data_IF_227384036430
#
_entry.id   IF_227384036430
#
_cell.length_a   1.000
_cell.length_b   1.000
_cell.length_c   1.000
_cell.angle_alpha   90.00
_cell.angle_beta   90.00
_cell.angle_gamma   90.00
#
_symmetry.space_group_name_H-M   'P 1'
#
loop_
_entity.id
_entity.type
_entity.pdbx_description
1 polymer ?
#
# COMPACT_ATOMS: atom_id res chain seq x y z
N UNK A 1 12.26 37.83 4.08
CA UNK A 1 12.53 37.38 5.03
C UNK A 1 12.40 35.79 5.00
N UNK A 2 13.72 35.51 4.93
CA UNK A 2 13.89 34.22 4.77
C UNK A 2 13.46 33.14 6.65
N UNK A 3 11.87 32.72 6.68
CA UNK A 3 11.54 31.95 7.78
C UNK A 3 12.54 30.71 7.98
N UNK A 4 13.12 30.27 9.45
CA UNK A 4 13.76 29.68 10.11
C UNK A 4 13.24 27.96 10.14
N UNK A 5 13.98 27.45 8.69
CA UNK A 5 13.75 25.83 8.63
C UNK A 5 14.30 24.93 10.04
N UNK A 6 13.35 24.00 10.67
CA UNK A 6 13.79 23.03 11.61
C UNK A 6 13.61 21.85 11.09
N UNK A 7 14.75 20.62 11.04
CA UNK A 7 14.79 19.47 10.68
C UNK A 7 14.27 18.09 11.76
N UNK A 8 12.88 17.51 11.02
CA UNK A 8 12.37 16.39 11.64
C UNK A 8 13.82 15.42 11.80
N UNK A 9 13.80 14.87 12.97
CA UNK A 9 14.54 14.25 13.56
C UNK A 9 13.89 12.60 12.97
N UNK A 10 12.68 12.43 12.18
CA UNK A 10 12.26 11.57 11.87
C UNK A 10 12.64 10.90 10.21
N UNK A 11 12.31 11.99 9.64
CA UNK A 11 12.03 11.54 8.08
C UNK A 11 13.60 12.92 7.64
N UNK A 12 14.01 13.53 8.61
CA UNK A 12 15.30 14.31 7.89
C UNK A 12 15.13 15.51 6.74
N UNK A 13 13.59 16.03 6.83
CA UNK A 13 13.59 16.97 5.91
C UNK A 13 13.58 18.25 6.52
N UNK A 14 13.56 19.79 6.23
CA UNK A 14 13.45 20.54 7.25
C UNK A 14 11.87 21.21 6.60
N UNK A 15 11.28 22.29 7.42
CA UNK A 15 9.84 22.43 7.66
C UNK A 15 9.98 23.68 8.59
N UNK A 16 9.12 24.93 8.44
CA UNK A 16 8.81 25.80 8.61
C UNK A 16 8.36 25.73 10.34
N UNK A 17 8.51 26.20 11.38
CA UNK A 17 8.00 26.20 12.68
C UNK A 17 6.60 25.91 12.78
N UNK A 18 5.56 26.29 11.59
CA UNK A 18 4.23 26.17 12.21
C UNK A 18 3.73 24.26 11.56
N UNK A 19 4.86 23.74 10.34
CA UNK A 19 4.50 22.40 10.45
C UNK A 19 5.00 21.45 11.12
N UNK A 20 6.36 21.92 12.30
CA UNK A 20 6.70 21.39 13.62
C UNK A 20 5.86 21.13 14.55
N UNK A 21 5.90 19.80 14.87
CA UNK A 21 5.13 19.42 16.23
C UNK A 21 5.64 20.02 17.95
N UNK A 22 4.37 20.44 18.75
CA UNK A 22 4.71 21.37 19.64
C UNK A 22 6.30 21.19 20.33
N UNK A 23 6.86 19.93 19.92
CA UNK A 23 8.43 19.23 20.62
C UNK A 23 9.63 20.03 19.84
N UNK A 24 9.11 20.16 18.96
CA UNK A 24 10.17 20.97 17.81
C UNK A 24 11.15 19.97 17.18
N UNK A 25 10.58 18.43 17.79
CA UNK A 25 11.63 17.71 17.00
C UNK A 25 11.30 16.90 15.94
N UNK A 26 10.21 16.48 15.85
CA UNK A 26 9.00 16.17 14.49
C UNK A 26 8.61 16.94 14.21
N UNK A 27 8.13 16.96 12.24
CA UNK A 27 6.72 17.36 11.92
C UNK A 27 5.42 17.28 12.59
N UNK A 28 4.90 17.93 12.00
CA UNK A 28 3.15 17.17 12.04
C UNK A 28 2.89 15.74 11.40
N UNK A 29 3.90 15.48 10.29
CA UNK A 29 3.24 14.32 9.72
C UNK A 29 4.04 13.36 10.15
N UNK A 30 5.04 13.47 11.35
CA UNK A 30 5.83 12.28 11.95
C UNK A 30 5.10 11.95 13.30
N UNK A 31 4.42 13.30 13.73
CA UNK A 31 3.87 12.62 14.83
C UNK A 31 2.59 11.52 15.46
N UNK A 32 3.34 10.90 16.30
CA UNK A 32 1.98 9.35 16.33
C UNK A 32 0.81 9.74 16.75
N UNK A 33 0.30 10.62 17.38
CA UNK A 33 -0.50 11.28 17.55
C UNK A 33 -2.07 11.16 17.27
N UNK A 34 -2.09 11.19 15.68
CA UNK A 34 -2.73 11.91 14.40
C UNK A 34 -2.00 10.21 13.75
N UNK A 35 -2.86 9.23 14.28
CA UNK A 35 -2.92 8.14 13.23
C UNK A 35 -4.22 7.98 12.08
N UNK A 36 -4.12 8.54 11.40
CA UNK A 36 -4.60 8.52 9.86
C UNK A 36 -3.99 7.37 9.36
N UNK A 37 -4.65 6.38 9.08
CA UNK A 37 -4.58 5.52 7.80
C UNK A 37 -4.49 6.11 6.58
N UNK A 38 -3.32 6.00 5.90
CA UNK A 38 -3.17 6.19 4.32
C UNK A 38 -3.33 5.13 3.53
N UNK A 39 -3.55 5.54 2.51
CA UNK A 39 -3.43 4.40 1.62
C UNK A 39 -1.99 4.26 0.48
N UNK A 40 -1.25 3.24 0.64
CA UNK A 40 -0.40 2.82 -0.48
C UNK A 40 -0.27 3.10 -1.61
N UNK A 41 0.17 4.18 -2.42
CA UNK A 41 0.23 4.67 -3.79
C UNK A 41 0.24 3.18 -4.78
N UNK A 42 0.91 2.29 -4.04
CA UNK A 42 1.31 1.30 -4.90
C UNK A 42 0.40 -0.22 -4.58
N UNK A 43 0.44 -0.12 -3.43
CA UNK A 43 -0.30 -1.73 -3.11
C UNK A 43 -1.65 -1.22 -2.55
N UNK A 44 -2.13 -0.19 -2.72
CA UNK A 44 -3.62 0.47 -1.91
C UNK A 44 -4.01 -0.43 -0.77
N UNK A 45 -2.94 -0.75 0.16
CA UNK A 45 -2.82 -0.77 1.37
C UNK A 45 -3.02 0.05 1.97
N UNK A 46 -3.53 0.19 3.14
CA UNK A 46 -3.45 1.11 4.48
C UNK A 46 -2.60 0.49 5.40
N UNK A 47 -1.78 1.74 5.39
CA UNK A 47 -0.74 1.79 6.32
C UNK A 47 -0.50 2.88 7.26
N UNK A 48 -0.34 2.51 8.33
CA UNK A 48 -0.20 3.83 9.56
C UNK A 48 1.19 5.01 9.25
N UNK A 49 0.59 6.21 9.75
CA UNK A 49 1.23 7.47 8.91
C UNK A 49 2.64 8.17 9.97
N UNK A 50 3.07 7.20 10.40
CA UNK A 50 4.09 7.56 11.29
C UNK A 50 6.17 7.97 10.28
N UNK A 51 5.69 7.61 9.08
CA UNK A 51 6.68 7.74 7.90
C UNK A 51 5.88 8.62 7.37
N UNK A 52 6.77 9.71 6.95
CA UNK A 52 6.45 10.71 5.97
C UNK A 52 6.54 10.13 4.39
N UNK A 53 5.44 9.93 3.52
CA UNK A 53 4.87 9.51 2.21
C UNK A 53 3.60 8.93 1.95
N UNK A 54 4.22 8.54 0.45
CA UNK A 54 1.96 8.01 0.35
C UNK A 54 2.83 6.46 0.09
N UNK A 55 3.63 5.83 0.35
CA UNK A 55 4.15 4.37 -0.07
C UNK A 55 4.54 3.90 1.31
N UNK A 56 4.01 2.62 1.58
CA UNK A 56 4.09 1.70 2.42
C UNK A 56 5.50 1.34 2.76
N UNK A 57 5.87 0.88 3.99
CA UNK A 57 7.23 0.71 4.30
C UNK A 57 7.96 -0.35 3.47
N UNK A 58 6.58 -1.86 3.09
CA UNK A 58 7.30 -2.71 2.54
C UNK A 58 7.34 -2.16 1.04
N UNK A 59 6.47 -1.45 0.36
CA UNK A 59 6.56 -0.70 -1.10
C UNK A 59 7.68 0.10 -0.86
N UNK A 60 8.08 1.00 0.23
CA UNK A 60 9.16 1.47 -0.04
C UNK A 60 10.80 0.73 0.17
N UNK A 61 10.54 -0.09 0.31
CA UNK A 61 11.78 -1.30 0.81
C UNK A 61 12.11 -1.83 -0.72
N UNK A 62 10.67 -2.83 -0.92
CA UNK A 62 10.91 -3.11 -2.44
C UNK A 62 11.77 -1.60 -3.81
N UNK A 63 10.68 -0.43 -3.72
CA UNK A 63 11.42 0.22 -4.32
C UNK A 63 12.54 0.72 -4.34
N UNK A 64 12.86 0.64 -3.26
CA UNK A 64 15.00 1.22 -2.80
C UNK A 64 15.49 0.02 -3.64
N UNK A 65 14.96 -1.24 -3.64
CA UNK A 65 15.64 -2.61 -3.81
C UNK A 65 15.71 -2.79 -5.53
N UNK A 66 14.50 -2.44 -6.14
CA UNK A 66 14.59 -3.15 -7.12
C UNK A 66 14.14 -1.42 -8.02
N UNK A 67 14.28 -0.74 -8.09
CA UNK A 67 13.26 0.38 -8.76
C UNK A 67 11.85 0.73 -8.78
N UNK A 68 11.15 0.99 -9.43
CA UNK A 68 9.30 1.56 -9.86
C UNK A 68 8.83 0.23 -9.97
N UNK A 69 8.06 0.20 -9.54
CA UNK A 69 7.52 -1.15 -9.68
C UNK A 69 6.57 -1.06 -10.91
N UNK A 70 6.58 -1.53 -11.98
CA UNK A 70 5.36 -2.22 -13.30
C UNK A 70 3.88 -2.19 -12.78
N UNK A 71 3.26 -2.40 -13.56
CA UNK A 71 1.77 -2.83 -13.88
C UNK A 71 1.70 -4.33 -13.52
N UNK A 72 1.38 -4.70 -12.37
CA UNK A 72 1.19 -6.51 -12.51
C UNK A 72 0.07 -6.96 -13.59
N UNK A 73 0.46 -8.28 -14.21
CA UNK A 73 -0.08 -8.25 -15.57
C UNK A 73 -1.72 -9.36 -15.04
N UNK A 74 -2.19 -8.84 -13.76
CA UNK A 74 -3.56 -9.59 -13.13
C UNK A 74 -3.89 -8.58 -12.97
N UNK A 75 -3.56 -7.82 -11.49
CA UNK A 75 -4.24 -7.47 -11.09
C UNK A 75 -4.65 -5.40 -11.09
N UNK A 76 -3.25 -5.13 -12.61
CA UNK A 76 -3.03 -3.69 -13.03
C UNK A 76 -2.41 -2.93 -12.14
N UNK A 77 -2.34 -3.22 -10.87
CA UNK A 77 -1.30 -2.83 -9.72
C UNK A 77 0.01 -2.67 -10.10
N UNK A 78 0.71 -1.49 -9.47
CA UNK A 78 2.19 -0.68 -9.86
C UNK A 78 2.90 -1.49 -8.82
N UNK A 79 2.74 -2.60 -8.92
CA UNK A 79 3.24 -3.43 -7.16
C UNK A 79 4.19 -4.27 -8.09
N UNK A 80 4.21 -4.66 -9.04
CA UNK A 80 5.30 -5.98 -9.49
C UNK A 80 7.04 -5.13 -9.97
N UNK A 81 7.68 -5.36 -8.42
CA UNK A 81 9.04 -4.53 -8.45
C UNK A 81 9.88 -5.89 -9.22
N UNK A 82 10.54 -4.96 -9.32
CA UNK A 82 12.38 -5.52 -10.40
C UNK A 82 11.75 -6.13 -12.13
N UNK A 83 11.78 -7.29 -11.95
CA UNK A 83 11.93 -7.89 -13.85
C UNK A 83 10.36 -8.79 -13.66
N UNK A 84 9.33 -9.00 -12.38
CA UNK A 84 8.42 -9.44 -12.36
C UNK A 84 7.54 -9.02 -13.44
N UNK A 85 6.76 -10.03 -14.12
CA UNK A 85 5.68 -9.13 -14.31
C UNK A 85 4.37 -9.52 -13.54
N UNK A 86 3.77 -10.18 -12.41
CA UNK A 86 2.97 -10.77 -11.77
C UNK A 86 3.52 -10.36 -10.12
N UNK A 87 2.96 -9.46 -9.61
CA UNK A 87 3.09 -9.00 -8.52
C UNK A 87 2.88 -9.84 -7.36
N UNK A 88 3.94 -10.35 -5.64
CA UNK A 88 3.71 -11.24 -5.00
C UNK A 88 2.48 -11.71 -4.28
N UNK A 89 1.43 -10.27 -4.68
CA UNK A 89 0.16 -11.17 -3.87
C UNK A 89 -0.63 -12.06 -4.81
N UNK A 90 -0.65 -11.61 -6.36
CA UNK A 90 -1.31 -12.47 -6.90
C UNK A 90 -0.17 -13.73 -7.20
N UNK A 91 0.97 -13.79 -7.21
CA UNK A 91 1.54 -14.77 -7.20
C UNK A 91 1.08 -15.74 -6.60
N UNK A 92 0.87 -15.27 -5.01
CA UNK A 92 0.96 -16.31 -3.54
C UNK A 92 -0.76 -16.74 -3.70
N UNK A 93 -1.95 -16.32 -4.16
CA UNK A 93 -3.24 -15.92 -5.03
C UNK A 93 -2.88 -17.46 -5.85
N UNK A 94 -2.66 -17.27 -7.09
CA UNK A 94 -2.43 -17.86 -8.15
C UNK A 94 -1.85 -19.50 -7.33
N UNK A 95 -1.10 -19.75 -6.01
CA UNK A 95 -0.81 -20.98 -5.85
C UNK A 95 -1.19 -21.64 -5.38
N UNK A 96 -2.18 -20.98 -4.00
CA UNK A 96 -3.62 -21.32 -3.43
C UNK A 96 -4.46 -21.47 -3.87
N UNK A 97 -4.85 -21.10 -5.00
CA UNK A 97 -6.60 -21.35 -5.12
C UNK A 97 -6.38 -21.38 -7.28
N UNK A 98 -5.38 -21.47 -7.72
CA UNK A 98 -5.13 -21.90 -9.33
C UNK A 98 -5.32 -20.51 -10.13
N UNK A 99 -5.62 -20.66 -11.39
CA UNK A 99 -5.50 -19.60 -12.13
C UNK A 99 -6.21 -18.13 -11.89
N UNK A 100 -5.76 -17.38 -12.37
CA UNK A 100 -7.46 -16.17 -11.79
C UNK A 100 -8.05 -16.04 -13.04
N UNK A 101 -8.95 -15.63 -12.72
CA UNK A 101 -10.21 -15.45 -14.01
C UNK A 101 -10.67 -14.15 -13.37
N UNK A 102 -11.90 -13.58 -14.78
CA UNK A 102 -12.37 -12.89 -15.03
C UNK A 102 -13.40 -12.28 -14.18
N UNK A 103 -13.40 -11.23 -13.07
CA UNK A 103 -14.54 -11.01 -11.65
C UNK A 103 -15.79 -10.78 -13.07
N UNK A 104 -16.92 -11.26 -12.48
CA UNK A 104 -17.99 -10.88 -12.80
C UNK A 104 -18.65 -9.62 -12.30
N UNK A 105 -18.28 -8.70 -11.75
CA UNK A 105 -18.98 -7.66 -11.13
C UNK A 105 -18.07 -6.40 -11.63
N UNK A 106 -16.80 -6.49 -11.99
CA UNK A 106 -15.98 -5.76 -12.16
C UNK A 106 -14.96 -5.66 -13.54
N UNK A 107 -15.17 -6.84 -13.85
CA UNK A 107 -14.43 -7.15 -15.48
C UNK A 107 -13.00 -7.09 -15.66
N UNK A 108 -12.60 -7.57 -13.75
CA UNK A 108 -10.78 -7.66 -13.78
C UNK A 108 -10.57 -9.00 -13.46
N UNK A 109 -9.87 -9.29 -14.32
CA UNK A 109 -8.79 -10.63 -14.12
C UNK A 109 -7.76 -10.77 -13.07
N UNK A 110 -8.61 -10.82 -11.96
CA UNK A 110 -8.37 -11.14 -10.53
C UNK A 110 -9.24 -11.73 -9.42
N UNK A 111 -9.94 -12.17 -9.82
CA UNK A 111 -10.77 -13.32 -9.03
C UNK A 111 -10.33 -14.64 -9.16
N UNK A 112 -10.21 -15.16 -7.87
CA UNK A 112 -9.63 -16.55 -7.77
C UNK A 112 -10.59 -17.18 -7.16
N UNK A 113 -10.84 -18.46 -6.59
CA UNK A 113 -12.13 -19.35 -6.82
C UNK A 113 -11.40 -20.31 -5.44
N UNK A 114 -11.79 -20.20 -3.75
CA UNK A 114 -11.87 -20.80 -2.80
C UNK A 114 -12.75 -22.15 -2.72
N UNK A 115 -12.93 -23.15 -2.69
CA UNK A 115 -13.60 -24.31 -2.49
C UNK A 115 -14.22 -24.12 -0.95
N UNK A 116 -15.77 -24.66 -1.61
CA UNK A 116 -16.65 -24.20 -0.44
C UNK A 116 -16.55 -25.04 0.99
N UNK A 117 -15.40 -26.16 1.52
CA UNK A 117 -15.45 -26.73 2.37
C UNK A 117 -14.75 -26.15 3.67
N UNK A 118 -15.00 -24.45 3.69
CA UNK A 118 -14.68 -24.15 5.07
C UNK A 118 -16.01 -22.55 5.45
N UNK A 119 -16.52 -22.95 5.98
CA UNK A 119 -17.53 -21.89 6.53
C UNK A 119 -17.16 -21.25 7.34
N UNK A 120 -17.22 -20.19 6.72
CA UNK A 120 -17.51 -18.55 7.26
C UNK A 120 -18.47 -17.70 6.27
N UNK A 121 -19.63 -17.35 7.10
CA UNK A 121 -20.87 -16.60 6.44
C UNK A 121 -20.29 -15.55 6.01
N UNK A 122 -19.65 -14.70 5.74
CA UNK A 122 -18.61 -14.11 5.20
C UNK A 122 -18.24 -14.43 3.24
N UNK A 123 -18.34 -15.68 3.52
CA UNK A 123 -18.04 -16.15 1.74
C UNK A 123 -18.94 -16.06 1.12
N UNK A 124 -19.70 -14.72 0.60
CA UNK A 124 -20.36 -14.45 -0.61
C UNK A 124 -19.07 -14.93 -1.23
N UNK A 125 -19.50 -15.50 -2.95
CA UNK A 125 -19.00 -15.13 -3.85
C UNK A 125 -17.98 -13.82 -4.00
N UNK A 126 -16.46 -13.73 -3.46
CA UNK A 126 -16.24 -12.64 -3.56
C UNK A 126 -14.89 -12.79 -4.61
N UNK A 127 -15.78 -12.16 -5.35
CA UNK A 127 -14.82 -11.54 -6.36
C UNK A 127 -14.02 -10.42 -5.33
N UNK A 128 -13.10 -10.55 -4.84
CA UNK A 128 -12.14 -9.67 -4.05
C UNK A 128 -11.94 -8.32 -5.20
N UNK A 129 -12.30 -7.64 -5.82
CA UNK A 129 -12.27 -6.81 -6.32
C UNK A 129 -12.48 -5.38 -5.08
N UNK A 130 -13.29 -6.35 -4.17
CA UNK A 130 -13.18 -5.21 -2.48
C UNK A 130 -11.76 -5.23 -1.73
N UNK A 131 -10.90 -4.99 -2.75
CA UNK A 131 -9.91 -3.93 -1.98
C UNK A 131 -10.33 -2.53 -2.36
N UNK A 132 -11.72 -2.35 -2.06
CA UNK A 132 -12.04 -1.35 -1.26
C UNK A 132 -11.29 -0.74 -0.11
N UNK A 133 -10.38 -0.08 -0.46
CA UNK A 133 -9.76 1.13 0.94
C UNK A 133 -10.22 1.16 1.63
N UNK A 134 -9.98 0.18 2.74
CA UNK A 134 -9.96 0.39 4.52
C UNK A 134 -8.78 0.10 5.26
#
# INVERSE_FOLDING_TARGET
MDQPLFSCTKCFRNFPQSEMSRSGQTCKGCNPHHSTFKQCEFCKSDFKYYLCGTICPRCQSLKSKYGDPQPCSICRLKTAFGNALVCQRCLHYRVRFGEPRECQACGQMCAFIKDEVSSHPRSKVGLDCDMHWL
#
